data_IF_668966176277
#
_entry.id   IF_668966176277
#
_cell.length_a   1.000
_cell.length_b   1.000
_cell.length_c   1.000
_cell.angle_alpha   90.00
_cell.angle_beta   90.00
_cell.angle_gamma   90.00
#
_symmetry.space_group_name_H-M   'P 1'
#
loop_
_entity.id
_entity.type
_entity.pdbx_description
1 polymer ?
#
# COMPACT_ATOMS: atom_id res chain seq x y z
N UNK A 1 22.56 3.40 16.67
CA UNK A 1 22.24 3.05 15.22
C UNK A 1 21.70 4.19 14.82
N UNK A 2 23.06 4.91 13.35
CA UNK A 2 21.86 6.61 12.76
C UNK A 2 21.36 5.57 11.40
N UNK A 3 20.05 5.57 11.18
CA UNK A 3 19.24 5.20 10.18
C UNK A 3 18.65 6.64 8.98
N UNK A 4 19.04 6.68 8.03
CA UNK A 4 18.85 7.33 6.88
C UNK A 4 17.87 6.37 5.76
N UNK A 5 16.58 7.17 5.88
CA UNK A 5 15.01 6.51 5.18
C UNK A 5 15.22 7.70 3.87
N UNK A 6 15.41 6.86 2.76
CA UNK A 6 15.42 7.37 1.63
C UNK A 6 13.97 7.22 0.91
N UNK A 7 13.56 8.27 0.85
CA UNK A 7 12.07 8.46 0.20
C UNK A 7 11.76 9.17 -1.18
N UNK A 8 11.28 8.68 -2.21
CA UNK A 8 11.20 9.25 -3.43
C UNK A 8 10.25 10.64 -3.38
N UNK A 9 9.15 10.73 -3.42
CA UNK A 9 8.53 12.01 -2.53
C UNK A 9 7.71 11.80 -1.57
N UNK A 10 7.42 12.77 -0.91
CA UNK A 10 6.20 13.15 -0.16
C UNK A 10 4.84 13.54 -0.44
N UNK A 11 3.81 13.52 0.40
CA UNK A 11 3.17 13.80 0.22
C UNK A 11 1.41 13.10 0.06
N UNK A 12 0.28 13.33 -0.26
CA UNK A 12 -0.62 12.06 -0.45
C UNK A 12 -0.83 10.28 -1.21
N UNK A 13 -0.38 11.00 -2.17
CA UNK A 13 0.14 9.86 -3.41
C UNK A 13 0.66 8.73 -2.80
N UNK A 14 1.98 9.19 -2.11
CA UNK A 14 2.58 8.33 -1.19
C UNK A 14 2.52 7.84 0.13
N UNK A 15 0.94 8.18 0.74
CA UNK A 15 1.11 7.81 2.25
C UNK A 15 0.88 6.21 2.54
N UNK A 16 0.91 4.98 1.58
CA UNK A 16 0.34 4.30 1.85
C UNK A 16 1.92 3.85 1.93
N UNK A 17 3.28 4.19 0.91
CA UNK A 17 4.31 3.76 0.76
C UNK A 17 4.86 4.24 2.43
N UNK A 18 4.58 5.50 3.04
CA UNK A 18 5.30 5.98 4.40
C UNK A 18 4.96 5.47 5.40
N UNK A 19 3.56 4.64 5.70
CA UNK A 19 3.00 3.73 6.79
C UNK A 19 3.90 2.84 6.58
N UNK A 20 4.21 1.93 5.09
CA UNK A 20 5.20 0.92 5.45
C UNK A 20 6.59 1.77 6.04
N UNK A 21 7.16 2.16 5.57
CA UNK A 21 8.78 2.72 6.52
C UNK A 21 8.19 3.13 7.26
N UNK A 22 7.48 3.89 7.86
CA UNK A 22 7.28 4.00 9.86
C UNK A 22 7.49 2.98 10.36
N UNK A 23 6.34 1.85 9.96
CA UNK A 23 6.17 0.28 10.57
C UNK A 23 7.58 -0.27 10.80
N UNK A 24 8.20 -0.38 9.89
CA UNK A 24 9.28 -0.96 9.69
C UNK A 24 10.23 -0.05 10.61
N UNK A 25 10.51 1.13 10.19
CA UNK A 25 11.33 2.25 11.19
C UNK A 25 10.75 2.23 13.03
N UNK A 26 9.75 2.03 13.01
CA UNK A 26 9.21 1.89 14.56
C UNK A 26 10.13 0.55 14.93
N UNK A 27 10.70 -0.29 14.22
CA UNK A 27 11.39 -1.27 15.38
C UNK A 27 12.63 -1.00 14.97
N UNK A 28 13.51 -0.10 15.03
CA UNK A 28 14.71 0.28 14.92
C UNK A 28 15.49 0.20 15.92
N UNK A 29 14.80 -0.04 17.02
CA UNK A 29 14.98 -0.22 18.45
C UNK A 29 14.97 1.77 18.87
N UNK A 30 15.56 1.39 20.44
CA UNK A 30 15.21 2.39 21.01
C UNK A 30 16.14 3.40 20.82
N UNK A 31 17.50 3.58 20.83
CA UNK A 31 18.78 4.15 20.54
C UNK A 31 18.90 4.76 18.90
N UNK A 32 17.93 4.06 18.08
CA UNK A 32 18.00 4.29 16.84
C UNK A 32 18.02 5.85 16.60
N UNK A 33 18.32 6.67 15.88
CA UNK A 33 18.38 8.33 15.51
C UNK A 33 17.98 7.73 14.11
N UNK A 34 16.50 8.54 13.75
CA UNK A 34 15.85 8.07 12.05
C UNK A 34 16.01 9.70 11.74
N UNK A 35 16.25 9.56 10.17
CA UNK A 35 16.66 10.81 9.71
C UNK A 35 16.03 10.96 8.34
N UNK A 36 14.51 10.96 7.82
CA UNK A 36 13.97 11.17 6.45
C UNK A 36 14.36 11.15 5.42
N UNK A 37 14.97 11.27 4.55
CA UNK A 37 15.03 12.24 3.69
C UNK A 37 14.14 11.99 2.20
N UNK A 38 13.45 13.43 2.02
CA UNK A 38 12.32 12.92 0.90
C UNK A 38 13.19 13.88 -0.46
N UNK A 39 13.37 13.01 -1.44
CA UNK A 39 13.93 13.22 -2.91
C UNK A 39 13.16 14.56 -3.44
N UNK A 40 11.97 14.34 -3.93
CA UNK A 40 10.96 14.77 -4.76
C UNK A 40 10.34 15.86 -3.72
N UNK A 41 10.19 17.16 -4.28
CA UNK A 41 8.76 17.77 -3.22
C UNK A 41 8.79 17.62 -1.91
N UNK A 42 8.05 18.41 -1.48
CA UNK A 42 7.71 18.40 -0.12
C UNK A 42 7.02 17.54 0.79
N UNK A 43 6.21 17.76 2.05
CA UNK A 43 5.00 17.33 2.82
C UNK A 43 5.62 16.14 4.05
N UNK A 44 4.57 15.52 4.51
CA UNK A 44 4.07 14.80 5.58
C UNK A 44 5.39 13.39 4.71
N UNK A 45 5.96 13.22 5.94
CA UNK A 45 6.95 11.61 5.99
C UNK A 45 6.33 10.78 6.97
N UNK A 46 6.87 9.89 7.32
CA UNK A 46 6.72 8.57 8.32
C UNK A 46 6.87 9.31 9.14
N UNK A 47 6.61 10.34 9.90
CA UNK A 47 6.65 10.90 11.24
C UNK A 47 7.29 10.17 12.02
N UNK A 48 8.71 9.67 11.84
CA UNK A 48 9.70 9.76 13.07
C UNK A 48 10.82 10.03 12.98
N UNK A 49 11.23 10.69 13.65
CA UNK A 49 12.75 11.15 13.75
C UNK A 49 12.73 12.76 13.28
N UNK A 50 13.79 12.64 12.35
CA UNK A 50 14.05 14.17 11.42
C UNK A 50 13.94 13.82 10.36
N UNK A 51 13.27 15.33 9.60
CA UNK A 51 12.93 15.43 7.81
C UNK A 51 13.86 15.78 7.33
N UNK A 52 14.34 15.73 6.09
CA UNK A 52 14.95 16.44 5.29
C UNK A 52 14.59 16.64 3.73
N UNK A 53 13.78 17.67 3.12
CA UNK A 53 13.62 18.02 2.15
C UNK A 53 14.56 18.40 0.98
N UNK A 54 15.02 17.49 0.12
CA UNK A 54 15.91 17.65 -1.08
C UNK A 54 15.54 18.62 -2.41
N UNK A 55 14.11 18.94 -2.69
CA UNK A 55 13.58 19.51 -3.43
C UNK A 55 14.36 19.25 -5.19
N UNK A 56 14.81 17.80 -5.57
CA UNK A 56 15.04 17.58 -6.33
C UNK A 56 14.25 17.55 -8.19
N UNK A 57 14.62 18.21 -8.64
CA UNK A 57 13.42 17.84 -9.78
C UNK A 57 13.35 16.58 -10.23
N UNK A 58 12.33 15.51 -10.37
CA UNK A 58 11.66 14.45 -11.14
C UNK A 58 13.08 13.92 -12.52
N UNK A 59 13.35 15.03 -13.12
CA UNK A 59 14.46 14.54 -14.12
C UNK A 59 15.56 14.75 -14.07
N UNK A 60 15.92 15.11 -12.68
CA UNK A 60 17.45 15.09 -11.99
C UNK A 60 18.02 13.71 -11.58
N UNK A 61 16.27 12.87 -10.95
CA UNK A 61 16.65 11.52 -10.68
C UNK A 61 16.45 10.50 -11.78
N UNK A 62 15.40 10.77 -12.98
CA UNK A 62 15.05 10.03 -13.78
C UNK A 62 17.01 9.98 -14.65
N UNK A 63 17.43 10.79 -14.51
CA UNK A 63 18.81 10.72 -15.54
C UNK A 63 18.54 11.49 -16.47
N UNK A 64 17.30 11.87 -17.20
CA UNK A 64 17.11 12.36 -18.53
C UNK A 64 17.96 13.74 -19.07
N UNK A 65 18.06 13.60 -20.13
CA UNK A 65 19.19 14.68 -21.01
C UNK A 65 20.14 15.41 -20.20
N UNK A 66 20.37 16.56 -19.86
CA UNK A 66 21.48 17.23 -19.24
C UNK A 66 21.53 17.10 -17.91
N UNK A 67 20.84 16.66 -17.14
CA UNK A 67 20.80 15.86 -15.88
C UNK A 67 21.41 14.91 -15.50
N UNK A 68 22.41 14.17 -16.39
CA UNK A 68 23.19 13.21 -16.46
C UNK A 68 24.55 13.83 -15.85
N UNK A 69 24.70 14.83 -16.15
CA UNK A 69 26.35 15.78 -15.73
C UNK A 69 26.27 16.29 -14.69
N UNK A 70 24.89 16.42 -14.02
CA UNK A 70 24.61 16.95 -12.41
C UNK A 70 24.91 15.46 -11.86
N UNK A 71 24.78 14.34 -12.11
CA UNK A 71 24.49 13.33 -11.22
C UNK A 71 25.99 12.84 -10.16
N UNK A 72 27.49 13.82 -10.48
CA UNK A 72 28.10 13.61 -9.50
C UNK A 72 28.37 14.24 -8.56
N UNK A 73 27.98 15.75 -9.35
CA UNK A 73 27.16 16.78 -8.26
C UNK A 73 26.65 16.29 -6.47
N UNK A 74 25.19 15.84 -7.15
CA UNK A 74 24.40 15.46 -6.92
C UNK A 74 24.56 14.15 -5.76
N UNK A 75 25.65 13.44 -5.94
CA UNK A 75 26.40 12.07 -5.78
C UNK A 75 27.64 12.54 -4.50
N UNK A 76 27.81 13.69 -4.93
CA UNK A 76 28.76 14.46 -4.22
C UNK A 76 28.29 14.99 -2.68
N UNK A 77 26.96 15.46 -2.96
CA UNK A 77 26.32 16.24 -1.70
C UNK A 77 25.66 15.44 -1.11
N UNK A 78 24.69 14.18 -1.64
CA UNK A 78 24.43 13.09 -0.90
C UNK A 78 25.72 12.76 -0.06
N UNK A 79 26.54 11.93 -0.28
CA UNK A 79 27.79 11.76 0.54
C UNK A 79 28.01 12.00 1.69
N UNK A 80 28.50 13.45 1.30
CA UNK A 80 28.66 14.69 2.65
C UNK A 80 27.67 14.64 3.63
N UNK A 81 26.41 14.87 2.67
CA UNK A 81 24.97 14.98 4.06
C UNK A 81 25.20 13.57 4.55
N UNK A 82 25.23 12.29 3.80
CA UNK A 82 25.28 10.73 5.23
C UNK A 82 26.53 10.95 5.90
N UNK A 83 27.72 11.51 5.57
CA UNK A 83 29.00 11.34 6.30
C UNK A 83 28.21 12.35 7.70
N UNK A 84 28.05 13.64 7.17
CA UNK A 84 27.43 14.39 8.32
C UNK A 84 26.10 13.59 9.38
N UNK A 85 25.15 13.08 8.68
CA UNK A 85 24.33 12.26 9.11
C UNK A 85 25.39 11.12 9.95
N UNK A 86 26.40 10.39 10.14
CA UNK A 86 27.04 9.28 10.67
C UNK A 86 26.01 8.09 10.18
N UNK A 87 25.56 8.27 8.88
CA UNK A 87 24.57 7.21 8.88
C UNK A 87 25.18 5.36 8.38
N UNK A 88 25.03 4.74 9.52
CA UNK A 88 25.10 3.70 9.06
C UNK A 88 24.36 2.29 8.45
N UNK A 89 22.80 2.48 8.62
CA UNK A 89 21.71 2.14 7.49
C UNK A 89 21.19 3.04 6.48
N UNK A 90 20.62 2.99 5.74
CA UNK A 90 20.56 3.51 4.57
C UNK A 90 18.99 2.56 4.66
N UNK A 91 17.86 2.99 4.14
CA UNK A 91 16.76 2.66 3.89
C UNK A 91 15.99 3.00 2.54
N UNK A 92 15.67 2.26 1.78
CA UNK A 92 15.71 3.00 0.01
C UNK A 92 14.44 2.46 -0.05
N UNK A 93 13.70 3.74 -0.59
CA UNK A 93 12.40 3.56 -1.40
C UNK A 93 12.42 2.97 -2.64
N UNK A 94 12.48 1.72 -2.71
CA UNK A 94 12.45 0.70 -4.31
C UNK A 94 13.59 1.21 -4.95
N UNK A 95 13.53 0.73 -6.62
CA UNK A 95 14.54 1.18 -7.46
C UNK A 95 15.13 2.16 -7.58
N UNK A 96 13.78 3.29 -7.85
CA UNK A 96 13.69 4.63 -8.12
C UNK A 96 14.83 5.28 -7.50
N UNK A 97 14.89 5.11 -5.99
CA UNK A 97 16.07 5.38 -5.26
C UNK A 97 17.31 5.00 -5.29
N UNK A 98 17.55 3.57 -5.20
CA UNK A 98 18.60 2.78 -5.27
C UNK A 98 19.80 3.25 -6.56
N UNK A 99 18.71 3.12 -7.63
CA UNK A 99 19.68 3.62 -8.95
C UNK A 99 20.49 5.23 -8.71
N UNK A 100 20.03 5.72 -7.83
CA UNK A 100 20.99 7.01 -7.20
C UNK A 100 21.85 6.94 -6.58
N UNK A 101 20.99 6.01 -5.11
CA UNK A 101 22.24 5.94 -4.45
C UNK A 101 22.89 4.93 -3.72
N UNK A 102 22.73 3.52 -4.53
CA UNK A 102 23.71 2.37 -4.18
C UNK A 102 25.52 2.79 -5.02
N UNK A 103 25.18 3.10 -6.29
CA UNK A 103 26.59 3.90 -6.51
C UNK A 103 27.29 4.79 -6.03
N UNK A 104 26.68 5.26 -4.85
CA UNK A 104 27.11 7.07 -4.11
C UNK A 104 27.86 5.53 -3.19
N UNK A 105 26.88 4.62 -2.25
CA UNK A 105 27.59 3.94 -0.95
C UNK A 105 28.32 2.68 -1.58
N UNK A 106 28.48 2.48 -2.65
CA UNK A 106 29.95 1.71 -2.94
C UNK A 106 31.36 1.98 -2.73
N UNK A 107 31.38 3.11 -2.89
CA UNK A 107 32.69 4.44 -2.15
C UNK A 107 32.87 4.31 -0.34
N UNK A 108 31.46 3.88 -0.12
CA UNK A 108 31.32 4.22 1.47
C UNK A 108 31.30 2.93 2.08
N UNK A 109 32.09 1.90 2.39
CA UNK A 109 32.49 0.75 3.43
C UNK A 109 31.62 0.41 4.22
N UNK A 110 31.41 1.52 5.15
CA UNK A 110 30.55 1.03 6.45
C UNK A 110 29.06 0.97 6.44
N UNK A 111 28.54 1.94 5.50
CA UNK A 111 27.46 2.36 5.14
C UNK A 111 26.17 0.56 4.35
N UNK A 112 25.74 0.26 5.38
CA UNK A 112 24.68 -0.84 4.75
C UNK A 112 23.63 -0.49 4.31
N UNK A 113 22.89 -0.94 3.55
CA UNK A 113 21.81 -0.39 2.03
C UNK A 113 20.62 -1.38 2.42
N UNK A 114 19.59 -0.71 2.12
CA UNK A 114 18.50 -1.64 2.52
C UNK A 114 17.31 -1.19 1.42
N UNK A 115 17.35 -1.89 0.48
CA UNK A 115 16.27 -1.87 -0.67
C UNK A 115 14.61 -2.33 -0.42
N UNK A 116 13.52 -1.99 0.17
CA UNK A 116 12.52 -2.16 0.03
C UNK A 116 11.18 -2.43 -1.28
N UNK A 117 10.93 -2.72 -1.40
CA UNK A 117 9.83 -2.83 -2.98
C UNK A 117 8.68 -2.84 -2.48
N UNK A 118 7.45 -2.29 -2.97
CA UNK A 118 6.11 -1.73 -2.31
C UNK A 118 5.40 -2.30 -3.40
N UNK A 119 5.44 -2.65 -5.01
CA UNK A 119 4.57 -3.24 -5.86
C UNK A 119 5.15 -4.00 -6.99
N UNK A 120 4.34 -4.23 -7.64
CA UNK A 120 5.14 -4.62 -9.09
C UNK A 120 6.08 -3.12 -9.98
N UNK A 121 7.25 -4.14 -9.66
CA UNK A 121 8.12 -2.80 -10.70
C UNK A 121 9.07 -4.28 -11.30
N UNK A 122 8.94 -3.07 -12.95
CA UNK A 122 9.89 -3.75 -14.05
C UNK A 122 11.09 -3.62 -13.61
N UNK A 123 12.15 -4.33 -13.66
CA UNK A 123 13.36 -3.72 -13.72
C UNK A 123 14.00 -4.26 -14.84
N UNK A 124 15.05 -2.89 -14.85
CA UNK A 124 15.70 -2.86 -16.05
C UNK A 124 17.09 -4.28 -16.10
N UNK A 125 17.81 -4.42 -17.21
CA UNK A 125 19.05 -5.09 -17.40
C UNK A 125 19.92 -4.42 -16.11
N UNK A 126 19.98 -2.57 -16.70
CA UNK A 126 20.80 -2.15 -15.61
C UNK A 126 20.73 -1.82 -14.34
N UNK A 127 19.41 -2.09 -13.97
CA UNK A 127 18.55 -2.20 -12.50
C UNK A 127 19.43 -3.88 -11.80
N UNK A 128 19.07 -4.84 -12.60
CA UNK A 128 19.15 -6.18 -12.09
C UNK A 128 20.73 -6.18 -12.43
N UNK A 129 22.02 -5.61 -13.18
CA UNK A 129 23.08 -5.68 -12.98
C UNK A 129 23.00 -4.46 -11.55
N UNK A 130 23.19 -3.24 -11.20
CA UNK A 130 23.69 -3.04 -10.31
C UNK A 130 23.35 -3.16 -8.68
N UNK A 131 22.27 -4.31 -9.00
CA UNK A 131 21.90 -4.81 -7.59
C UNK A 131 22.58 -5.78 -6.91
N UNK A 132 22.83 -6.92 -8.31
CA UNK A 132 23.96 -7.77 -8.44
C UNK A 132 25.29 -7.49 -8.03
N UNK A 133 26.03 -6.29 -8.13
CA UNK A 133 26.94 -6.32 -8.74
C UNK A 133 27.70 -5.08 -7.64
N UNK A 134 26.35 -5.37 -5.90
CA UNK A 134 26.84 -4.39 -4.66
C UNK A 134 27.16 -5.70 -3.72
N UNK A 135 28.11 -5.45 -3.11
CA UNK A 135 28.39 -6.65 -2.03
C UNK A 135 27.03 -7.29 -0.90
N UNK A 136 26.87 -8.64 -1.17
CA UNK A 136 25.72 -8.97 -0.67
C UNK A 136 25.82 -8.79 1.04
N UNK A 137 26.86 -8.92 1.69
CA UNK A 137 26.94 -8.55 2.94
C UNK A 137 26.35 -7.05 3.40
N UNK A 138 26.53 -5.89 2.54
CA UNK A 138 26.02 -5.16 2.66
C UNK A 138 24.73 -3.88 1.95
N UNK A 139 23.66 -5.35 1.05
CA UNK A 139 22.66 -4.97 0.27
C UNK A 139 21.43 -5.68 0.74
N UNK A 140 20.41 -5.69 2.17
CA UNK A 140 19.84 -6.59 1.98
C UNK A 140 18.34 -6.00 0.97
N UNK A 141 17.79 -6.60 0.54
CA UNK A 141 16.60 -6.56 -0.64
C UNK A 141 15.12 -6.81 0.19
N UNK A 142 14.86 -6.07 0.48
CA UNK A 142 13.53 -6.91 0.96
C UNK A 142 11.70 -5.95 0.01
N UNK A 143 10.92 -7.20 -0.08
CA UNK A 143 9.26 -7.02 -0.23
C UNK A 143 8.64 -7.19 0.52
N UNK A 144 7.14 -6.34 -0.07
CA UNK A 144 6.19 -5.96 1.14
C UNK A 144 5.12 -7.58 1.16
N UNK A 145 5.42 -8.06 0.23
CA UNK A 145 4.61 -9.34 -0.23
C UNK A 145 5.45 -10.46 -0.55
N UNK A 146 5.35 -12.02 -0.26
CA UNK A 146 5.95 -13.28 -0.75
C UNK A 146 5.75 -13.67 -2.37
N UNK A 147 4.76 -13.05 -3.00
CA UNK A 147 4.35 -13.00 -4.49
C UNK A 147 5.29 -11.97 -5.16
N UNK A 148 5.79 -10.73 -4.49
CA UNK A 148 6.52 -10.19 -5.05
C UNK A 148 8.09 -10.23 -4.74
N UNK A 149 8.41 -10.77 -3.36
CA UNK A 149 9.53 -11.47 -3.33
C UNK A 149 10.18 -12.44 -3.90
N UNK A 150 9.32 -13.14 -4.50
CA UNK A 150 9.45 -14.50 -5.39
C UNK A 150 9.87 -14.06 -7.03
N UNK A 151 8.87 -12.89 -7.52
CA UNK A 151 9.42 -12.47 -9.01
C UNK A 151 10.91 -11.87 -8.86
N UNK A 152 11.16 -10.93 -7.41
CA UNK A 152 12.42 -10.19 -7.41
C UNK A 152 13.36 -10.99 -7.46
N UNK A 153 13.00 -12.02 -6.94
CA UNK A 153 14.52 -13.32 -6.50
C UNK A 153 14.63 -14.10 -8.19
N UNK A 154 13.18 -14.57 -8.65
CA UNK A 154 13.57 -14.75 -9.92
C UNK A 154 14.50 -14.07 -11.24
N UNK A 155 14.35 -12.46 -10.71
CA UNK A 155 14.72 -11.59 -11.68
C UNK A 155 16.44 -11.43 -11.24
N UNK A 156 16.23 -11.15 -10.49
CA UNK A 156 17.30 -10.79 -9.78
C UNK A 156 18.87 -11.95 -9.26
N UNK A 157 18.38 -13.42 -9.32
CA UNK A 157 19.17 -14.32 -8.68
C UNK A 157 19.98 -14.43 -7.94
N UNK A 158 19.34 -13.40 -6.67
CA UNK A 158 19.61 -13.50 -5.69
C UNK A 158 18.48 -13.26 -4.45
N UNK A 159 18.75 -13.71 -3.05
CA UNK A 159 17.79 -13.70 -2.19
C UNK A 159 17.47 -12.36 -1.81
N UNK A 160 15.46 -12.36 -1.66
CA UNK A 160 15.10 -11.39 -1.40
C UNK A 160 14.13 -11.46 -0.37
N UNK A 161 13.96 -10.89 0.94
CA UNK A 161 13.49 -11.23 2.42
C UNK A 161 12.06 -10.49 2.02
N UNK A 162 11.20 -11.69 2.42
CA UNK A 162 9.65 -11.42 2.47
C UNK A 162 9.60 -10.64 3.92
N UNK A 163 9.40 -9.45 3.37
CA UNK A 163 8.74 -8.66 4.86
C UNK A 163 6.60 -8.37 4.30
N UNK A 164 6.57 -9.35 4.92
CA UNK A 164 5.00 -8.85 4.69
C UNK A 164 4.25 -8.22 5.37
N UNK A 165 4.19 -7.24 4.97
CA UNK A 165 3.34 -5.75 5.81
C UNK A 165 2.35 -6.16 6.78
N UNK A 166 1.97 -6.25 8.04
CA UNK A 166 1.02 -6.31 8.48
C UNK A 166 0.36 -5.14 9.52
N UNK A 167 -0.51 -4.62 9.94
CA UNK A 167 -0.82 -4.37 10.81
C UNK A 167 -0.94 -4.34 12.36
N UNK A 168 -0.52 -3.27 13.03
CA UNK A 168 -0.55 -3.91 14.42
C UNK A 168 -2.37 -4.45 14.53
N UNK A 169 -2.73 -5.10 15.43
CA UNK A 169 -3.83 -5.57 15.17
C UNK A 169 -4.89 -5.17 16.63
N UNK A 170 -3.98 -4.78 17.70
CA UNK A 170 -4.50 -3.90 19.02
C UNK A 170 -4.75 -2.55 18.40
N UNK A 171 -3.51 -2.02 18.10
CA UNK A 171 -3.89 -0.52 17.40
C UNK A 171 -4.74 -0.12 16.56
N UNK A 172 -4.86 -0.96 15.69
CA UNK A 172 -5.85 -0.73 14.43
C UNK A 172 -7.46 -1.18 15.13
N UNK A 173 -7.58 -2.10 15.99
CA UNK A 173 -9.27 -2.17 16.50
C UNK A 173 -9.53 -1.26 17.40
N UNK A 174 -8.87 -0.80 18.43
CA UNK A 174 -8.78 0.25 19.33
C UNK A 174 -9.90 1.66 19.06
N UNK A 175 -9.60 1.98 17.77
CA UNK A 175 -10.51 3.07 17.56
C UNK A 175 -11.28 2.66 16.58
N UNK A 176 -12.14 1.74 16.43
CA UNK A 176 -13.04 1.58 15.40
C UNK A 176 -14.43 1.57 15.99
N UNK A 177 -14.98 2.74 15.19
CA UNK A 177 -16.25 3.26 15.63
C UNK A 177 -17.54 1.99 15.36
N UNK A 178 -18.44 1.68 16.01
CA UNK A 178 -19.42 0.97 15.80
C UNK A 178 -20.31 1.64 14.59
N UNK A 179 -21.20 0.56 13.78
CA UNK A 179 -21.57 0.33 13.06
C UNK A 179 -22.37 1.73 12.36
N UNK A 180 -23.13 2.44 12.89
CA UNK A 180 -23.71 3.46 13.12
C UNK A 180 -23.10 5.03 12.97
N UNK A 181 -22.20 4.65 14.01
CA UNK A 181 -21.70 5.99 14.47
C UNK A 181 -20.43 5.91 13.11
N UNK A 182 -20.02 4.77 12.42
CA UNK A 182 -19.42 5.06 11.24
C UNK A 182 -20.06 5.74 9.84
N UNK A 183 -21.41 4.60 9.59
CA UNK A 183 -22.43 5.45 8.37
C UNK A 183 -22.63 6.89 9.03
N UNK A 184 -23.07 7.62 10.12
CA UNK A 184 -23.19 8.55 10.64
C UNK A 184 -21.97 9.64 10.60
N UNK A 185 -20.81 9.03 10.27
CA UNK A 185 -19.50 9.80 9.82
C UNK A 185 -19.07 10.31 8.41
N UNK A 186 -19.66 9.06 8.13
CA UNK A 186 -19.74 9.00 6.04
C UNK A 186 -21.24 9.45 5.59
N UNK A 187 -21.78 10.20 6.60
CA UNK A 187 -23.43 9.93 5.90
C UNK A 187 -23.65 9.71 5.32
N UNK A 188 -23.55 8.20 5.28
CA UNK A 188 -24.24 7.19 4.89
C UNK A 188 -25.80 6.81 5.09
N UNK A 189 -26.79 6.39 4.47
CA UNK A 189 -27.90 5.95 4.78
C UNK A 189 -27.93 5.22 5.58
N UNK A 190 -29.28 5.49 6.94
CA UNK A 190 -28.66 4.38 8.29
C UNK A 190 -29.57 3.50 7.84
N UNK A 191 -30.83 3.48 7.41
CA UNK A 191 -31.57 2.75 6.82
C UNK A 191 -30.93 1.23 5.65
N UNK A 192 -30.12 1.76 5.27
CA UNK A 192 -29.77 0.73 4.33
C UNK A 192 -29.21 -1.15 4.54
N UNK A 193 -30.50 -2.04 4.45
CA UNK A 193 -30.50 -2.98 4.26
C UNK A 193 -28.81 -3.81 4.32
N UNK A 194 -28.25 -3.64 3.09
CA UNK A 194 -26.77 -3.86 2.68
C UNK A 194 -25.89 -2.63 2.23
N UNK A 195 -24.95 -2.22 3.15
CA UNK A 195 -24.13 -1.21 2.91
C UNK A 195 -22.47 -2.08 2.34
N UNK A 196 -22.46 -1.72 0.91
CA UNK A 196 -20.85 -1.81 0.48
C UNK A 196 -20.01 -0.77 0.49
N UNK A 197 -18.94 -1.31 0.89
CA UNK A 197 -17.53 -0.47 0.68
C UNK A 197 -16.66 -0.78 -0.45
N UNK A 198 -16.00 0.24 -1.04
CA UNK A 198 -15.06 0.20 -1.69
C UNK A 198 -14.14 1.08 -1.56
N UNK A 199 -12.52 1.01 -0.97
CA UNK A 199 -11.65 1.75 -0.63
C UNK A 199 -10.75 1.93 -1.48
N UNK A 200 -10.28 3.18 -1.28
CA UNK A 200 -8.46 3.50 -2.25
C UNK A 200 -8.75 4.70 -3.21
N UNK A 201 -7.78 4.57 -4.37
CA UNK A 201 -7.36 5.82 -4.84
C UNK A 201 -8.40 5.92 -6.50
N UNK A 202 -8.89 7.10 -6.26
CA UNK A 202 -9.79 6.94 -7.69
C UNK A 202 -8.83 7.24 -8.90
N UNK A 203 -8.17 6.21 -9.38
CA UNK A 203 -7.51 5.28 -10.47
C UNK A 203 -8.11 4.41 -10.92
N UNK A 204 -7.14 4.17 -12.63
CA UNK A 204 -8.27 2.93 -13.72
C UNK A 204 -7.90 1.77 -12.82
N UNK A 205 -6.74 1.49 -12.48
CA UNK A 205 -5.99 -0.22 -11.84
C UNK A 205 -6.78 -0.17 -10.67
N UNK A 206 -7.75 0.88 -10.13
CA UNK A 206 -8.86 0.12 -8.81
C UNK A 206 -10.34 -0.04 -9.07
N UNK A 207 -10.35 0.13 -10.35
CA UNK A 207 -11.44 -0.51 -11.18
C UNK A 207 -12.84 -0.14 -10.70
N UNK A 208 -13.19 0.65 -10.15
CA UNK A 208 -14.55 1.28 -9.70
C UNK A 208 -15.33 1.78 -10.92
N UNK A 209 -14.75 1.92 -11.85
CA UNK A 209 -15.58 2.45 -13.07
C UNK A 209 -16.35 1.01 -13.10
N UNK A 210 -16.20 0.03 -13.33
CA UNK A 210 -16.54 -1.29 -13.73
C UNK A 210 -17.49 -1.72 -12.08
N UNK A 211 -17.16 -1.55 -11.04
CA UNK A 211 -17.76 -2.07 -10.31
C UNK A 211 -19.27 -1.24 -10.17
N UNK A 212 -19.00 -0.01 -10.48
CA UNK A 212 -20.76 0.65 -10.60
C UNK A 212 -21.15 0.56 -11.63
N UNK A 213 -20.82 0.00 -12.54
CA UNK A 213 -21.39 -0.64 -13.33
C UNK A 213 -22.39 -2.18 -13.26
N UNK A 214 -21.16 -3.26 -12.82
CA UNK A 214 -21.71 -4.29 -12.06
C UNK A 214 -22.91 -3.86 -10.95
N UNK A 215 -22.61 -3.03 -9.80
CA UNK A 215 -23.92 -2.47 -8.75
C UNK A 215 -25.05 -1.67 -9.34
N UNK A 216 -24.69 -1.67 -11.15
CA UNK A 216 -26.06 -0.88 -11.47
C UNK A 216 -26.89 -2.56 -11.56
N UNK A 217 -26.41 -3.17 -12.04
CA UNK A 217 -27.01 -4.51 -12.77
C UNK A 217 -27.61 -5.45 -11.32
N UNK A 218 -26.97 -5.41 -10.23
CA UNK A 218 -26.95 -6.22 -9.12
C UNK A 218 -28.25 -5.19 -8.58
N UNK A 219 -28.19 -3.93 -8.30
CA UNK A 219 -28.71 -3.50 -8.21
C UNK A 219 -30.35 -2.94 -8.06
N UNK A 220 -30.82 -3.35 -9.44
CA UNK A 220 -32.17 -3.59 -10.27
C UNK A 220 -32.45 -4.50 -10.11
N UNK A 221 -31.76 -5.90 -9.11
CA UNK A 221 -32.25 -6.88 -8.55
C UNK A 221 -32.34 -6.66 -7.34
N UNK A 222 -31.85 -5.92 -5.87
CA UNK A 222 -31.67 -6.36 -4.87
C UNK A 222 -31.68 -4.49 -4.71
N UNK A 223 -33.26 -3.96 -4.31
CA UNK A 223 -33.54 -2.55 -4.10
C UNK A 223 -32.35 -1.83 -3.05
N UNK A 224 -31.99 -2.91 -2.00
CA UNK A 224 -31.57 -2.46 -0.30
C UNK A 224 -30.33 -2.04 0.03
N UNK A 225 -29.62 -2.58 -1.79
CA UNK A 225 -28.36 -2.00 -1.88
C UNK A 225 -27.51 -0.98 -2.00
N UNK A 226 -26.21 -0.62 -1.17
CA UNK A 226 -26.23 1.08 -1.16
C UNK A 226 -24.49 0.18 -1.33
N UNK A 227 -24.00 1.25 -2.26
CA UNK A 227 -22.09 1.34 -2.77
C UNK A 227 -21.96 3.16 -2.01
N UNK A 228 -20.70 2.77 -0.92
CA UNK A 228 -19.83 3.87 -0.98
C UNK A 228 -18.26 3.48 -1.13
N UNK A 229 -17.98 4.21 -1.94
CA UNK A 229 -16.70 4.33 -2.51
C UNK A 229 -15.77 6.09 -1.50
N UNK A 230 -14.70 5.31 -1.17
CA UNK A 230 -14.16 5.96 -0.29
C UNK A 230 -12.89 6.06 -0.71
N UNK A 231 -12.15 7.66 -1.51
CA UNK A 231 -11.06 7.75 -1.74
C UNK A 231 -11.22 9.43 -2.68
N UNK A 232 -9.92 9.53 -2.91
CA UNK A 232 -10.02 10.30 -4.06
C UNK A 232 -8.90 10.53 -5.39
N UNK A 233 -9.41 10.99 -6.11
CA UNK A 233 -8.14 10.80 -7.78
C UNK A 233 -8.77 11.25 -9.01
N UNK A 234 -8.05 11.44 -10.14
CA UNK A 234 -8.09 11.88 -11.62
C UNK A 234 -9.64 11.90 -11.73
N UNK A 235 -9.87 10.08 -11.78
CA UNK A 235 -11.10 9.48 -11.82
C UNK A 235 -12.50 9.69 -11.19
N UNK A 236 -12.38 10.75 -10.28
CA UNK A 236 -13.37 11.23 -9.53
C UNK A 236 -14.35 12.07 -10.05
N UNK A 237 -14.95 12.86 -10.78
CA UNK A 237 -15.03 13.47 -12.30
C UNK A 237 -15.78 12.23 -13.19
N UNK A 238 -15.17 11.07 -13.67
CA UNK A 238 -15.73 10.10 -14.51
C UNK A 238 -16.40 9.47 -14.14
N UNK A 239 -16.25 9.08 -12.84
CA UNK A 239 -17.30 7.75 -11.57
C UNK A 239 -18.51 8.88 -11.41
N UNK A 240 -18.77 9.76 -10.92
CA UNK A 240 -19.62 10.83 -10.25
C UNK A 240 -20.44 10.32 -12.13
N UNK A 241 -20.30 11.47 -13.13
CA UNK A 241 -20.73 10.85 -14.94
C UNK A 241 -21.08 9.91 -14.93
N UNK A 242 -20.80 8.98 -14.16
CA UNK A 242 -21.51 7.45 -14.49
C UNK A 242 -22.20 6.68 -13.57
N UNK A 243 -21.74 7.45 -12.55
CA UNK A 243 -23.53 7.34 -11.25
C UNK A 243 -24.69 8.26 -11.65
N UNK A 244 -24.22 9.51 -12.23
CA UNK A 244 -25.38 10.19 -13.04
C UNK A 244 -26.11 9.56 -13.84
N UNK A 245 -25.43 9.17 -15.36
CA UNK A 245 -25.60 8.79 -16.19
C UNK A 245 -26.70 7.20 -16.40
N UNK A 246 -26.25 6.66 -15.34
CA UNK A 246 -27.16 5.10 -14.59
C UNK A 246 -28.09 5.50 -13.28
N UNK A 247 -28.51 6.46 -12.74
CA UNK A 247 -29.64 7.20 -12.19
C UNK A 247 -29.61 6.65 -11.32
N UNK A 248 -28.02 6.49 -10.07
CA UNK A 248 -27.47 5.62 -9.22
C UNK A 248 -27.17 6.61 -8.09
N UNK A 249 -27.61 7.98 -8.50
CA UNK A 249 -26.89 8.82 -7.17
C UNK A 249 -27.50 9.09 -5.74
N UNK A 250 -28.88 8.07 -5.42
CA UNK A 250 -28.88 8.18 -4.18
C UNK A 250 -28.94 6.58 -3.41
N UNK A 251 -27.73 5.98 -4.42
CA UNK A 251 -27.16 4.62 -4.02
C UNK A 251 -25.56 3.78 -4.18
N UNK A 252 -25.45 5.24 -5.28
CA UNK A 252 -23.73 5.13 -4.94
C UNK A 252 -23.37 6.37 -4.13
N UNK A 253 -22.46 6.36 -3.06
CA UNK A 253 -21.94 7.43 -2.53
C UNK A 253 -20.61 7.94 -2.49
N UNK A 254 -19.61 8.64 -3.20
CA UNK A 254 -18.73 8.99 -3.26
C UNK A 254 -18.22 10.10 -1.85
N UNK A 255 -17.04 9.58 -1.62
CA UNK A 255 -17.77 10.12 0.38
C UNK A 255 -15.74 10.67 0.01
N UNK A 256 -15.16 10.89 -1.20
CA UNK A 256 -13.82 11.64 -0.46
C UNK A 256 -12.46 10.77 -0.17
N UNK A 257 -11.66 11.86 0.03
CA UNK A 257 -10.39 10.79 0.84
C UNK A 257 -10.98 11.62 2.81
N UNK A 258 -10.63 10.14 3.52
CA UNK A 258 -10.84 10.15 4.60
C UNK A 258 -10.24 10.12 5.58
N UNK A 259 -9.49 11.01 6.25
CA UNK A 259 -7.89 10.65 6.91
C UNK A 259 -8.65 9.88 8.33
N UNK A 260 -9.18 9.86 9.01
CA UNK A 260 -9.69 8.58 9.91
C UNK A 260 -10.67 7.32 9.57
N UNK A 261 -10.30 7.54 8.13
CA UNK A 261 -10.63 5.87 7.29
C UNK A 261 -10.60 4.72 8.19
N UNK A 262 -9.39 4.64 8.66
CA UNK A 262 -9.29 3.05 9.93
C UNK A 262 -10.54 3.37 11.03
N UNK A 263 -10.92 4.31 11.56
CA UNK A 263 -11.84 3.94 12.06
C UNK A 263 -13.13 3.64 11.70
N UNK A 264 -13.83 3.83 9.99
CA UNK A 264 -15.37 3.74 9.57
C UNK A 264 -15.24 2.20 8.98
N UNK A 265 -14.26 1.23 8.75
CA UNK A 265 -14.62 0.09 8.48
C UNK A 265 -15.88 -0.30 8.29
N UNK A 266 -16.76 -0.65 9.78
CA UNK A 266 -17.98 -1.21 10.11
C UNK A 266 -18.58 -0.68 9.82
N UNK A 267 -18.72 0.79 9.28
CA UNK A 267 -19.80 1.33 8.43
C UNK A 267 -20.47 -0.13 7.30
N UNK A 268 -19.51 -0.45 6.83
CA UNK A 268 -20.09 -1.57 5.56
C UNK A 268 -20.03 -2.72 6.07
N UNK A 269 -21.11 -3.68 5.44
CA UNK A 269 -21.05 -5.19 5.69
C UNK A 269 -20.54 -5.89 4.78
N UNK A 270 -20.39 -5.30 3.47
CA UNK A 270 -18.81 -6.31 3.03
C UNK A 270 -17.97 -5.12 2.11
N UNK A 271 -16.77 -5.51 1.86
CA UNK A 271 -15.85 -4.60 1.44
C UNK A 271 -15.56 -5.52 0.19
N UNK A 272 -15.55 -4.55 -1.12
CA UNK A 272 -15.04 -4.98 -2.65
C UNK A 272 -13.74 -4.47 -3.53
N UNK A 273 -13.03 -4.97 -3.84
CA UNK A 273 -11.75 -4.54 -3.82
C UNK A 273 -11.48 -5.09 -5.17
N UNK A 274 -12.28 -4.48 -6.29
CA UNK A 274 -12.19 -4.82 -7.61
C UNK A 274 -10.92 -4.33 -8.57
N UNK A 275 -9.27 -4.59 -7.80
CA UNK A 275 -8.61 -3.72 -8.43
C UNK A 275 -7.90 -4.71 -9.05
N UNK A 276 -7.15 -4.14 -10.38
CA UNK A 276 -6.80 -4.83 -11.49
C UNK A 276 -5.17 -5.20 -11.16
N UNK A 277 -4.57 -4.38 -10.06
CA UNK A 277 -3.26 -4.67 -9.83
C UNK A 277 -3.41 -4.16 -7.71
N UNK A 278 -2.22 -5.00 -7.65
CA UNK A 278 -2.08 -4.33 -6.30
C UNK A 278 -0.11 -4.76 -5.86
N UNK A 279 -0.09 -3.66 -4.99
CA UNK A 279 1.37 -4.58 -4.44
C UNK A 279 0.86 -5.25 -3.12
N UNK A 280 0.16 -5.02 -1.90
CA UNK A 280 -0.57 -5.98 -0.91
C UNK A 280 -1.80 -5.86 -0.88
N UNK A 281 -2.04 -4.33 -0.86
CA UNK A 281 -3.91 -4.15 -0.96
C UNK A 281 -4.27 -4.04 0.61
N UNK A 282 -3.70 -3.05 1.37
CA UNK A 282 -3.57 -2.75 2.94
C UNK A 282 -5.48 -3.27 3.15
N UNK A 283 -6.07 -2.25 2.23
CA UNK A 283 -7.91 -2.31 2.38
C UNK A 283 -7.76 -3.62 3.13
N UNK A 284 -7.70 -4.98 2.14
CA UNK A 284 -8.12 -6.28 2.84
C UNK A 284 -7.76 -6.27 4.53
N UNK A 285 -6.65 -6.15 4.57
CA UNK A 285 -6.49 -6.22 5.93
C UNK A 285 -7.11 -5.43 6.99
N UNK A 286 -7.32 -4.11 6.70
CA UNK A 286 -8.57 -3.40 7.25
C UNK A 286 -9.55 -3.48 7.46
N UNK A 287 -10.08 -3.93 6.50
CA UNK A 287 -11.69 -4.56 6.51
C UNK A 287 -11.67 -5.33 7.41
N UNK A 288 -11.02 -7.11 6.82
CA UNK A 288 -10.93 -8.02 8.11
C UNK A 288 -10.85 -8.08 9.03
N UNK A 289 -9.93 -7.19 10.04
CA UNK A 289 -9.55 -6.88 10.90
C UNK A 289 -11.10 -5.99 11.61
N UNK A 290 -11.57 -5.29 11.20
CA UNK A 290 -13.17 -4.86 11.52
C UNK A 290 -14.30 -5.47 11.55
N UNK A 291 -14.10 -6.73 11.06
CA UNK A 291 -14.85 -8.18 10.89
C UNK A 291 -15.71 -7.81 9.25
N UNK A 292 -15.08 -6.76 8.95
CA UNK A 292 -16.14 -6.80 7.39
C UNK A 292 -15.26 -7.99 6.37
N UNK A 293 -16.54 -8.72 6.09
CA UNK A 293 -15.72 -9.80 4.60
C UNK A 293 -15.48 -9.10 3.51
N UNK A 294 -14.13 -9.57 2.79
CA UNK A 294 -13.70 -9.28 1.42
C UNK A 294 -14.34 -10.01 0.33
N UNK A 295 -14.67 -9.20 -0.85
CA UNK A 295 -14.93 -9.84 -1.81
C UNK A 295 -13.66 -8.99 -2.78
N UNK A 296 -12.72 -9.41 -3.74
CA UNK A 296 -11.89 -9.17 -4.13
C UNK A 296 -11.77 -9.53 -5.72
N UNK A 297 -10.76 -8.83 -6.49
CA UNK A 297 -10.28 -9.43 -7.69
C UNK A 297 -9.38 -10.94 -7.47
N UNK A 298 -9.23 -11.64 -8.14
CA UNK A 298 -8.25 -12.94 -8.07
C UNK A 298 -6.94 -12.67 -8.46
N UNK A 299 -6.41 -11.71 -7.31
CA UNK A 299 -4.69 -11.42 -7.45
C UNK A 299 -4.06 -12.10 -6.24
N UNK A 300 -2.74 -12.90 -7.11
CA UNK A 300 -1.78 -13.63 -6.20
C UNK A 300 -1.80 -13.11 -4.81
N UNK A 301 -1.51 -11.49 -4.59
CA UNK A 301 -1.71 -10.84 -3.37
C UNK A 301 -2.42 -10.81 -2.37
N UNK A 302 -3.93 -10.78 -3.36
CA UNK A 302 -4.92 -11.30 -2.33
C UNK A 302 -4.80 -12.90 -1.81
N UNK A 303 -4.72 -14.06 -2.97
CA UNK A 303 -4.67 -15.04 -1.92
C UNK A 303 -3.57 -15.52 -1.30
N UNK A 304 -2.56 -14.98 -1.21
CA UNK A 304 -1.42 -14.66 -0.02
C UNK A 304 -2.55 -14.48 1.26
N UNK A 305 -3.48 -13.61 1.15
CA UNK A 305 -3.53 -13.08 2.32
C UNK A 305 -4.97 -13.94 2.98
N UNK A 306 -5.66 -14.27 2.06
CA UNK A 306 -7.36 -14.78 2.52
C UNK A 306 -7.30 -16.42 2.25
N UNK A 307 -5.80 -16.66 1.62
CA UNK A 307 -6.24 -18.20 1.12
C UNK A 307 -7.21 -18.53 0.26
N UNK A 308 -8.05 -19.90 0.94
CA UNK A 308 -8.68 -20.28 0.25
C UNK A 308 -10.25 -19.45 0.85
N UNK A 309 -10.51 -18.76 1.83
CA UNK A 309 -11.06 -17.60 2.11
C UNK A 309 -11.57 -16.73 1.61
N UNK A 310 -10.82 -16.22 0.28
CA UNK A 310 -11.00 -15.39 -0.23
C UNK A 310 -12.65 -15.27 -1.02
N UNK A 311 -13.24 -14.38 -1.43
CA UNK A 311 -14.27 -14.17 -2.47
C UNK A 311 -13.61 -13.73 -4.06
N UNK A 312 -12.59 -14.69 -4.72
CA UNK A 312 -11.97 -13.84 -5.58
C UNK A 312 -12.85 -13.78 -7.20
N UNK A 313 -12.82 -12.96 -7.75
CA UNK A 313 -13.51 -12.67 -8.64
C UNK A 313 -12.62 -12.51 -10.47
N UNK A 314 -12.77 -12.91 -11.07
CA UNK A 314 -11.85 -12.31 -12.69
C UNK A 314 -11.97 -10.80 -12.15
N UNK A 315 -10.55 -10.37 -13.08
CA UNK A 315 -10.19 -9.11 -13.02
C UNK A 315 -11.32 -8.58 -14.40
N UNK A 316 -11.63 -7.27 -14.12
CA UNK A 316 -12.51 -7.35 -15.08
C UNK A 316 -13.99 -7.54 -15.58
N UNK A 317 -14.46 -8.56 -14.86
CA UNK A 317 -15.35 -9.41 -14.66
C UNK A 317 -16.53 -9.01 -14.58
N UNK A 318 -17.33 -8.28 -15.18
CA UNK A 318 -18.33 -7.33 -14.89
C UNK A 318 -19.80 -8.12 -14.25
N UNK A 319 -20.06 -9.09 -15.22
CA UNK A 319 -21.43 -10.10 -14.76
C UNK A 319 -21.15 -11.17 -13.42
N UNK A 320 -19.70 -11.44 -13.60
CA UNK A 320 -18.78 -12.50 -11.75
C UNK A 320 -19.41 -11.47 -11.00
N UNK A 321 -19.10 -9.34 -10.92
CA UNK A 321 -19.03 -8.86 -9.84
C UNK A 321 -20.34 -8.91 -9.59
N UNK A 322 -20.98 -8.43 -10.37
CA UNK A 322 -22.44 -8.12 -10.55
C UNK A 322 -23.31 -9.73 -9.62
N UNK A 323 -23.12 -10.80 -10.01
CA UNK A 323 -24.32 -11.82 -9.36
C UNK A 323 -23.34 -11.68 -7.50
N UNK A 324 -21.72 -11.50 -7.49
CA UNK A 324 -20.89 -11.83 -5.99
C UNK A 324 -22.24 -10.32 -5.32
N UNK A 325 -22.09 -9.36 -5.81
CA UNK A 325 -22.92 -8.48 -5.06
C UNK A 325 -24.19 -8.71 -4.79
N UNK A 326 -24.97 -9.11 -5.76
CA UNK A 326 -26.15 -10.00 -5.61
C UNK A 326 -26.22 -11.02 -4.42
N UNK A 327 -24.98 -11.92 -4.16
CA UNK A 327 -24.55 -12.42 -3.17
C UNK A 327 -24.51 -12.42 -2.01
N UNK A 328 -23.89 -10.79 -1.79
CA UNK A 328 -23.53 -10.40 -0.55
C UNK A 328 -24.90 -9.82 0.45
N UNK A 329 -26.18 -9.91 -0.10
CA UNK A 329 -27.34 -9.35 0.46
C UNK A 329 -28.06 -10.91 1.35
N UNK A 330 -27.73 -11.88 0.58
CA UNK A 330 -27.96 -13.73 1.40
C UNK A 330 -27.08 -14.04 1.96
N UNK A 331 -25.75 -13.78 2.35
CA UNK A 331 -24.53 -14.68 2.62
C UNK A 331 -24.10 -14.04 3.54
N UNK A 332 -23.99 -14.74 4.60
CA UNK A 332 -23.95 -14.47 6.06
C UNK A 332 -22.07 -13.86 5.92
N UNK A 333 -22.64 -12.20 6.38
CA UNK A 333 -21.19 -11.50 6.19
C UNK A 333 -20.36 -11.81 7.41
N UNK A 334 -20.95 -12.33 8.92
CA UNK A 334 -20.16 -12.58 9.81
C UNK A 334 -19.35 -14.04 10.12
N UNK A 335 -19.72 -14.87 9.41
CA UNK A 335 -19.26 -15.84 9.08
C UNK A 335 -18.20 -15.99 8.20
N UNK A 336 -18.64 -15.71 6.89
CA UNK A 336 -17.04 -15.74 6.09
C UNK A 336 -16.08 -14.59 6.50
N UNK A 337 -16.03 -12.93 7.07
CA UNK A 337 -15.42 -12.90 8.21
C UNK A 337 -14.55 -13.28 8.88
N UNK A 338 -15.50 -14.26 9.94
CA UNK A 338 -14.52 -15.22 10.98
C UNK A 338 -14.00 -15.75 10.43
N UNK A 339 -14.26 -16.74 8.84
CA UNK A 339 -13.17 -17.15 8.09
C UNK A 339 -11.88 -16.68 7.81
N UNK A 340 -12.03 -15.69 6.97
CA UNK A 340 -11.20 -14.54 6.12
C UNK A 340 -10.35 -13.95 7.52
N UNK A 341 -10.50 -14.04 8.64
CA UNK A 341 -9.60 -13.11 10.25
C UNK A 341 -9.16 -14.58 10.55
N UNK A 342 -9.81 -15.92 10.84
CA UNK A 342 -8.38 -17.03 10.36
C UNK A 342 -7.32 -17.06 9.49
N UNK A 343 -7.82 -16.75 8.24
CA UNK A 343 -6.64 -17.05 7.45
C UNK A 343 -6.16 -16.07 7.40
N UNK A 344 -6.66 -14.50 7.69
CA UNK A 344 -5.28 -13.72 7.67
C UNK A 344 -4.15 -14.17 8.39
N UNK A 345 -4.92 -14.27 10.14
CA UNK A 345 -4.08 -14.52 11.33
C UNK A 345 -3.17 -13.02 11.53
N UNK A 346 -4.09 -12.61 11.81
CA UNK A 346 -3.36 -11.00 11.59
C UNK A 346 -2.13 -10.74 13.22
N UNK A 347 -2.21 -11.21 14.67
CA UNK A 347 -1.53 -11.41 15.33
C UNK A 347 -0.30 -12.02 15.52
N UNK A 348 -0.31 -13.31 14.52
CA UNK A 348 0.72 -14.18 13.97
C UNK A 348 1.86 -12.96 12.58
N UNK A 349 0.59 -12.26 12.16
CA UNK A 349 1.41 -11.77 10.36
C UNK A 349 2.08 -10.55 11.58
N UNK A 350 1.47 -9.90 12.45
CA UNK A 350 1.93 -8.76 12.88
C UNK A 350 3.21 -8.98 13.69
N UNK A 351 3.54 -10.35 14.38
CA UNK A 351 4.65 -10.63 15.15
C UNK A 351 5.95 -10.84 14.38
N UNK A 352 5.14 -11.42 12.59
CA UNK A 352 6.11 -12.03 11.63
C UNK A 352 7.22 -10.75 11.32
N UNK A 353 6.13 -9.93 10.90
CA UNK A 353 6.76 -8.37 10.66
C UNK A 353 7.33 -7.39 11.54
N UNK A 354 7.09 -7.38 12.60
CA UNK A 354 8.16 -6.74 13.74
C UNK A 354 9.68 -7.55 13.80
N UNK A 355 9.15 -9.09 13.51
CA UNK A 355 10.88 -10.02 14.19
C UNK A 355 11.73 -9.53 12.63
N UNK A 356 10.89 -9.25 11.04
CA UNK A 356 11.08 -9.60 9.91
C UNK A 356 11.71 -8.06 9.71
N UNK A 357 11.19 -7.10 10.62
CA UNK A 357 11.54 -5.06 10.21
C UNK A 357 12.77 -5.42 10.83
N UNK A 358 13.00 -6.14 12.11
CA UNK A 358 14.35 -5.98 13.28
C UNK A 358 15.29 -6.49 12.33
N UNK A 359 15.04 -8.16 12.19
CA UNK A 359 16.46 -8.62 11.73
C UNK A 359 16.43 -7.35 10.00
N UNK A 360 16.07 -7.01 9.24
CA UNK A 360 16.44 -6.21 8.18
C UNK A 360 17.03 -4.99 8.39
N UNK A 361 16.84 -4.22 9.67
CA UNK A 361 17.25 -3.08 10.06
C UNK A 361 18.82 -3.36 10.52
N UNK A 362 19.02 -4.67 11.44
CA UNK A 362 20.44 -5.44 11.83
C UNK A 362 21.48 -5.73 10.94
N UNK A 363 20.68 -6.58 10.18
CA UNK A 363 21.32 -7.25 9.45
C UNK A 363 22.34 -6.82 8.35
#
# INVERSE_FOLDING_TARGET
>A
MNIVNMMWAGGTPYMSIHKVHRQVLSHAGTDARISNWLLLGSGLCCGLGSTREWHMPSRALKGRHLWRLLRPWLRMRLRKALAEAGAEVVLLDGIGVARLVLPLLQRITHVRAKVLFHGKTRLHASDIRLLQSFPSERLSIAAVSQTLAESLERDLGRPVQTLRMALDPLAFVEPLLNRDQARQALKLPQGAEVMLGAVGRLVESKGFEMLIEAFARASARQPGLQLAIIGEGPQHAVLQQRIDALGLAERVHLRGHREDLQQLYRAFDWLLVPSRSEGLGLVVQEAVMADVPVVCSDLEVFREQLRDTGGYLPVADESAWAEAIERCAVLSASTIAAKQRQALAPEQAWQAFCSGSQSLLRS
#
